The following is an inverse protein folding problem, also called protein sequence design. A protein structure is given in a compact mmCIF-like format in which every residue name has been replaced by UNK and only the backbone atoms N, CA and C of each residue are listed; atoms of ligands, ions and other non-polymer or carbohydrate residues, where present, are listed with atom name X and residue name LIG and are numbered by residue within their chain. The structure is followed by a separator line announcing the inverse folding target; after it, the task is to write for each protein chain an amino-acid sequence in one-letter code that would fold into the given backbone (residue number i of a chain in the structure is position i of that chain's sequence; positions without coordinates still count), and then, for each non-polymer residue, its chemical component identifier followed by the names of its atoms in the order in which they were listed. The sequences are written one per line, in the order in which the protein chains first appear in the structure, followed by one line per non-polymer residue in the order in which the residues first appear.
data_IF_214195327163
#
_entry.id   IF_214195327163
#
_cell.length_a   1.000
_cell.length_b   1.000
_cell.length_c   1.000
_cell.angle_alpha   90.00
_cell.angle_beta   90.00
_cell.angle_gamma   90.00
#
_symmetry.space_group_name_H-M   'P 1'
#
loop_
_entity.id
_entity.type
_entity.pdbx_description
1 polymer ?
#
# COMPACT_ATOMS: atom_id res chain seq x y z
N UNK A 1 -11.59 16.07 -12.54
CA UNK A 1 -12.27 15.49 -11.35
C UNK A 1 -10.95 14.37 -10.98
N UNK A 2 -10.63 14.51 -9.71
CA UNK A 2 -9.80 13.19 -9.26
C UNK A 2 -10.76 12.49 -9.02
N UNK A 3 -10.25 10.85 -9.20
CA UNK A 3 -11.32 9.77 -9.03
C UNK A 3 -11.43 9.59 -7.06
N UNK A 4 -12.63 9.49 -6.72
CA UNK A 4 -12.77 9.71 -5.49
C UNK A 4 -12.41 7.84 -4.78
N UNK A 5 -12.04 7.99 -3.35
CA UNK A 5 -11.02 6.69 -3.23
C UNK A 5 -11.96 6.41 -2.26
N UNK A 6 -12.92 5.44 -1.68
CA UNK A 6 -13.29 5.10 -0.72
C UNK A 6 -12.34 4.90 0.07
N UNK A 7 -12.00 5.13 1.13
CA UNK A 7 -11.79 4.29 2.58
C UNK A 7 -12.37 3.89 3.34
N UNK A 8 -12.17 2.19 3.72
CA UNK A 8 -12.63 1.43 5.11
C UNK A 8 -12.41 1.19 5.95
N UNK A 9 -10.67 1.45 6.45
CA UNK A 9 -10.07 1.69 7.64
C UNK A 9 -9.13 2.70 7.61
N UNK A 10 -8.56 3.12 8.66
CA UNK A 10 -7.53 3.62 8.77
C UNK A 10 -6.41 2.37 9.76
N UNK A 11 -5.66 2.41 8.96
CA UNK A 11 -4.15 1.01 9.83
C UNK A 11 -2.88 1.92 10.30
N UNK A 12 -2.23 1.60 11.24
CA UNK A 12 -1.13 1.89 11.54
C UNK A 12 0.29 0.68 10.64
N UNK A 13 1.07 1.00 10.12
CA UNK A 13 1.93 -0.32 9.78
C UNK A 13 2.46 -1.08 11.10
N UNK A 14 2.42 -0.65 11.81
CA UNK A 14 2.89 -1.78 12.97
C UNK A 14 1.77 -2.90 13.30
N UNK A 15 0.24 -2.37 12.25
CA UNK A 15 -0.37 -3.87 12.74
C UNK A 15 -0.50 -4.25 11.50
N UNK A 16 -0.11 -4.26 10.41
CA UNK A 16 0.26 -5.00 9.31
C UNK A 16 1.18 -6.43 9.16
N UNK A 17 0.51 -7.00 9.28
CA UNK A 17 1.43 -8.09 9.49
C UNK A 17 0.61 -9.36 8.63
N UNK A 18 1.01 -10.67 8.38
CA UNK A 18 0.68 -12.10 7.82
C UNK A 18 -0.66 -12.39 8.23
N UNK A 19 -0.73 -11.84 9.51
CA UNK A 19 -1.82 -12.28 10.50
C UNK A 19 -3.26 -11.30 9.88
N UNK A 20 -3.04 -10.41 9.86
CA UNK A 20 -4.06 -9.39 9.64
C UNK A 20 -4.56 -9.58 8.12
N UNK A 21 -3.43 -9.99 7.33
CA UNK A 21 -4.06 -9.88 5.77
C UNK A 21 -4.67 -11.42 5.38
N UNK A 22 -4.22 -12.62 6.47
CA UNK A 22 -5.18 -13.63 6.55
C UNK A 22 -6.82 -13.38 6.76
N UNK A 23 -6.69 -12.88 8.27
CA UNK A 23 -8.04 -12.42 8.66
C UNK A 23 -8.82 -12.14 7.30
N UNK A 24 -8.34 -11.04 6.85
CA UNK A 24 -9.47 -9.97 6.08
C UNK A 24 -9.09 -11.18 4.42
N UNK A 25 -8.35 -11.95 4.09
CA UNK A 25 -8.67 -12.75 2.74
C UNK A 25 -9.67 -13.71 3.33
N UNK A 26 -10.12 -13.97 4.47
CA UNK A 26 -10.48 -15.06 4.39
C UNK A 26 -12.63 -14.49 4.95
N UNK A 27 -12.31 -13.26 4.50
CA UNK A 27 -13.99 -12.50 3.93
C UNK A 27 -14.59 -13.18 2.42
N UNK A 28 -13.26 -13.59 1.97
CA UNK A 28 -13.89 -13.56 0.46
C UNK A 28 -15.22 -14.94 0.33
N UNK A 29 -16.13 -14.52 -0.81
CA UNK A 29 -15.39 -14.00 -1.97
C UNK A 29 -15.34 -13.01 -2.62
N UNK A 30 -14.31 -12.20 -2.99
CA UNK A 30 -14.10 -10.82 -3.65
C UNK A 30 -15.14 -10.38 -5.01
N UNK A 31 -15.79 -9.36 -5.12
CA UNK A 31 -16.22 -9.27 -6.49
C UNK A 31 -17.58 -8.38 -5.91
N UNK A 32 -18.30 -8.26 -6.86
CA UNK A 32 -19.40 -7.02 -7.10
C UNK A 32 -20.11 -7.31 -5.74
N UNK A 33 -20.09 -5.91 -5.00
CA UNK A 33 -21.26 -5.81 -3.32
C UNK A 33 -20.01 -6.16 -2.15
N UNK A 34 -18.79 -6.88 -2.85
CA UNK A 34 -17.55 -7.30 -1.35
C UNK A 34 -16.48 -7.04 -1.98
N UNK A 35 -16.21 -5.34 -2.28
CA UNK A 35 -15.03 -5.10 -2.59
C UNK A 35 -13.87 -5.72 -2.06
N UNK A 36 -12.71 -5.85 -2.18
CA UNK A 36 -11.38 -6.12 -1.03
C UNK A 36 -10.95 -5.03 -0.86
N UNK A 37 -10.59 -4.71 0.78
CA UNK A 37 -10.85 -3.62 1.71
C UNK A 37 -9.56 -2.32 1.49
N UNK A 38 -9.68 -1.05 1.65
CA UNK A 38 -9.24 -0.15 1.54
C UNK A 38 -8.52 0.51 2.49
N UNK A 39 -7.27 0.73 2.97
CA UNK A 39 -7.05 1.22 3.92
C UNK A 39 -6.16 2.41 3.85
N UNK A 40 -5.98 3.33 4.63
CA UNK A 40 -5.37 4.74 4.92
C UNK A 40 -4.27 4.58 5.78
N UNK A 41 -3.41 5.63 5.44
CA UNK A 41 -2.38 5.43 6.58
C UNK A 41 -1.99 7.21 5.89
N UNK A 42 -1.48 8.28 7.27
CA UNK A 42 -1.58 9.25 7.23
C UNK A 42 0.39 9.54 7.73
N UNK A 43 1.16 10.42 6.91
CA UNK A 43 2.33 11.03 7.40
C UNK A 43 3.42 9.44 6.73
N UNK A 44 3.33 9.25 5.94
CA UNK A 44 4.00 7.95 5.56
C UNK A 44 5.08 8.91 4.61
N UNK A 45 6.71 8.41 5.34
CA UNK A 45 7.88 8.96 4.35
C UNK A 45 7.92 7.70 3.06
N UNK A 46 8.53 8.33 2.09
CA UNK A 46 9.34 7.17 0.88
C UNK A 46 10.67 7.28 1.56
N UNK A 47 11.32 5.84 1.94
CA UNK A 47 12.19 6.16 1.55
C UNK A 47 13.53 5.66 0.69
N UNK A 48 12.04 4.83 -0.08
CA UNK A 48 13.26 4.63 -1.63
C UNK A 48 12.36 4.59 -2.18
N UNK A 49 12.16 4.84 -3.22
CA UNK A 49 11.71 4.79 -4.82
C UNK A 49 12.01 4.40 -5.94
N UNK A 50 11.62 3.31 -6.81
CA UNK A 50 12.48 3.26 -8.29
C UNK A 50 11.41 3.04 -9.17
N UNK A 51 11.24 3.37 -10.49
CA UNK A 51 10.52 2.73 -11.67
C UNK A 51 10.94 1.55 -11.67
N UNK A 52 9.87 0.45 -11.71
CA UNK A 52 10.28 -1.17 -12.19
C UNK A 52 9.16 -1.16 -13.57
N UNK A 53 10.25 -2.13 -14.35
CA UNK A 53 9.21 -2.50 -16.32
C UNK A 53 9.23 -1.44 -16.23
N UNK A 54 8.29 -1.27 -17.23
CA UNK A 54 7.86 0.04 -18.65
C UNK A 54 7.21 1.54 -17.04
N UNK A 55 6.81 0.96 -16.26
CA UNK A 55 5.72 2.39 -15.79
C UNK A 55 5.52 2.04 -14.47
N UNK A 56 6.02 1.46 -13.66
CA UNK A 56 5.23 1.15 -12.08
C UNK A 56 6.38 1.58 -11.33
N UNK A 57 5.91 2.23 -9.90
CA UNK A 57 6.91 2.53 -8.85
C UNK A 57 6.49 1.38 -7.98
N UNK A 58 8.19 1.16 -7.61
CA UNK A 58 8.36 0.40 -6.52
C UNK A 58 9.27 1.36 -5.35
N UNK A 59 8.22 1.00 -3.86
CA UNK A 59 9.05 1.56 -2.95
C UNK A 59 9.16 0.99 -1.73
N UNK A 60 9.73 1.48 -1.07
CA UNK A 60 9.98 1.55 0.11
C UNK A 60 9.26 2.45 1.74
N UNK A 61 8.77 2.09 2.30
CA UNK A 61 7.27 2.89 3.18
C UNK A 61 7.58 2.96 4.33
N UNK A 62 7.63 4.10 5.37
CA UNK A 62 7.67 4.00 6.91
C UNK A 62 7.19 4.94 7.15
N UNK A 63 5.85 4.68 8.40
CA UNK A 63 4.87 5.79 9.10
C UNK A 63 5.46 6.60 10.07
N UNK A 64 5.57 7.74 9.97
CA UNK A 64 6.41 8.65 11.36
C UNK A 64 5.96 7.90 12.57
N UNK A 65 7.01 7.89 13.12
CA UNK A 65 6.68 7.59 15.10
C UNK A 65 6.68 6.13 14.69
N UNK A 66 6.86 5.05 13.76
CA UNK A 66 6.36 3.59 13.65
C UNK A 66 7.80 3.23 12.96
N UNK A 67 8.50 2.11 13.33
CA UNK A 67 9.51 1.31 13.13
C UNK A 67 9.42 0.39 11.10
N UNK A 68 8.31 -0.15 11.52
CA UNK A 68 8.09 -1.32 10.18
C UNK A 68 8.39 -0.54 9.18
N UNK A 69 9.15 -1.01 8.19
CA UNK A 69 9.17 -0.78 6.81
C UNK A 69 8.30 -1.53 5.91
N UNK A 70 7.31 -1.14 5.15
CA UNK A 70 6.53 -1.78 4.08
C UNK A 70 7.28 -1.34 2.69
N UNK A 71 7.03 -2.60 2.06
CA UNK A 71 7.47 -2.54 0.43
C UNK A 71 6.41 -1.87 0.02
N UNK A 72 6.47 -1.38 -1.08
CA UNK A 72 4.49 -1.26 -1.83
C UNK A 72 4.75 -1.04 -3.54
N UNK A 73 3.95 -1.12 -4.38
CA UNK A 73 3.64 -1.09 -5.67
C UNK A 73 2.52 -0.02 -5.77
N UNK A 74 2.90 0.52 -6.91
CA UNK A 74 1.95 1.63 -7.38
C UNK A 74 2.00 0.84 -8.53
N UNK A 75 1.04 0.54 -9.62
CA UNK A 75 0.73 0.23 -10.94
C UNK A 75 0.51 1.56 -11.56
N UNK A 76 1.44 1.61 -12.83
CA UNK A 76 1.20 2.89 -13.46
C UNK A 76 1.73 4.00 -13.44
N UNK A 77 2.56 3.99 -12.40
CA UNK A 77 2.59 5.51 -11.31
C UNK A 77 4.72 6.23 -11.82
N UNK A 78 4.35 5.25 -12.81
CA UNK A 78 5.75 5.97 -13.73
C UNK A 78 6.26 7.45 -13.87
N UNK A 79 4.99 8.28 -14.13
CA UNK A 79 5.30 9.54 -14.47
C UNK A 79 5.42 10.56 -13.26
N UNK A 80 4.80 9.55 -12.38
CA UNK A 80 4.75 10.19 -10.42
C UNK A 80 6.18 10.28 -10.61
N UNK A 81 6.92 9.75 -10.78
CA UNK A 81 8.39 9.97 -10.10
C UNK A 81 9.08 11.14 -10.50
N UNK A 82 9.65 11.52 -9.05
CA UNK A 82 9.98 11.04 -7.94
C UNK A 82 8.37 11.19 -6.94
N UNK A 83 7.83 10.84 -6.52
CA UNK A 83 7.10 10.97 -5.20
C UNK A 83 7.43 11.81 -4.15
N UNK A 84 6.46 12.74 -3.74
CA UNK A 84 7.23 13.79 -2.08
C UNK A 84 7.94 12.93 -1.16
N UNK A 85 8.28 13.72 -0.43
CA UNK A 85 9.02 12.56 0.46
C UNK A 85 8.09 12.09 1.75
N UNK A 86 7.42 13.04 1.93
CA UNK A 86 5.88 12.48 3.02
C UNK A 86 4.59 12.66 1.90
N UNK A 87 3.74 11.47 2.26
CA UNK A 87 2.25 11.64 1.84
C UNK A 87 1.06 10.91 2.63
N UNK A 88 0.33 10.94 2.40
CA UNK A 88 -0.57 9.76 2.97
C UNK A 88 -1.22 9.12 2.11
N UNK A 89 -1.09 7.75 2.10
CA UNK A 89 -1.30 6.42 1.47
C UNK A 89 -2.88 5.90 1.59
N UNK A 90 -3.48 5.29 0.38
CA UNK A 90 -4.10 4.39 0.18
C UNK A 90 -3.73 3.40 -0.75
N UNK A 91 -4.62 2.21 0.10
CA UNK A 91 -3.89 0.60 -0.14
C UNK A 91 -4.50 0.16 0.05
N UNK A 92 -4.08 -1.33 -0.86
CA UNK A 92 -4.50 -2.69 -0.29
C UNK A 92 -3.54 -3.53 -0.46
N UNK A 93 -3.62 -4.48 0.88
CA UNK A 93 -2.82 -5.58 1.35
C UNK A 93 -2.65 -6.34 0.21
N UNK A 94 -1.44 -6.93 0.18
CA UNK A 94 -1.31 -8.09 -0.95
C UNK A 94 -0.30 -8.86 -0.10
N UNK A 95 -0.38 -10.37 -0.64
CA UNK A 95 0.58 -11.05 0.15
C UNK A 95 1.26 -11.42 -1.12
N UNK A 96 3.26 -11.37 -0.75
CA UNK A 96 3.97 -10.95 -1.62
C UNK A 96 5.13 -12.29 -1.28
N UNK A 97 5.14 -13.32 -2.26
CA UNK A 97 5.64 -14.81 -1.83
C UNK A 97 6.82 -15.02 -3.07
N UNK A 98 8.19 -15.18 -2.23
CA UNK A 98 9.66 -14.59 -2.65
C UNK A 98 10.08 -15.74 -1.68
N UNK A 99 11.20 -16.61 -2.56
CA UNK A 99 11.79 -17.64 -1.81
C UNK A 99 11.20 -18.43 -1.03
N UNK A 100 10.24 -18.74 -0.66
CA UNK A 100 8.60 -19.31 -0.10
C UNK A 100 9.09 -18.41 1.48
N UNK A 101 9.17 -17.23 1.47
CA UNK A 101 8.50 -16.33 2.48
C UNK A 101 7.42 -15.68 2.19
N UNK A 102 6.71 -15.43 3.00
CA UNK A 102 5.80 -14.98 2.98
C UNK A 102 5.96 -13.81 3.57
N UNK A 103 5.45 -12.32 2.79
CA UNK A 103 5.08 -10.71 3.57
C UNK A 103 4.41 -9.81 3.01
N UNK A 104 3.96 -9.41 3.73
CA UNK A 104 2.68 -8.36 3.49
C UNK A 104 3.18 -6.99 2.46
N UNK A 105 2.84 -6.45 1.15
CA UNK A 105 3.54 -6.00 0.44
C UNK A 105 1.76 -4.69 0.28
N UNK A 106 2.08 -3.63 -0.09
CA UNK A 106 1.04 -2.26 0.42
C UNK A 106 0.54 -2.25 -1.58
N UNK A 107 -0.01 -2.31 -2.09
CA UNK A 107 -0.32 -2.12 -3.12
C UNK A 107 -1.17 -0.41 -3.09
N UNK A 108 -0.43 0.31 -4.00
CA UNK A 108 -1.15 1.70 -3.90
C UNK A 108 -1.65 2.15 -4.69
N UNK A 109 -3.24 2.72 -4.45
CA UNK A 109 -4.35 3.25 -5.15
C UNK A 109 -4.52 4.82 -5.27
N UNK A 110 -3.68 5.50 -4.19
CA UNK A 110 -3.85 7.06 -4.16
C UNK A 110 -2.35 6.97 -3.33
N UNK A 111 -2.10 8.14 -3.17
CA UNK A 111 -1.47 9.35 -2.49
C UNK A 111 -1.82 10.52 -2.69
N UNK A 112 -1.27 11.90 -1.30
CA UNK A 112 -1.82 12.82 -1.21
C UNK A 112 -0.79 13.40 -0.45
N UNK A 113 0.20 14.07 -1.09
CA UNK A 113 0.68 14.92 -0.58
C UNK A 113 1.09 15.95 1.06
N UNK A 114 1.77 15.27 1.84
CA UNK A 114 1.42 16.27 3.35
C UNK A 114 1.72 17.87 3.38
#
# INVERSE_FOLDING_TARGET
LKPLIKIDAQVNFNQINLDLYQQIDSLQPWGIGNDFPVFWTPQVRVLQQRVVGKQHLKLTLMQLGQKPRLAAIAWRWGEYYPLPELIDVAYKLKQNVWQQQQTVQLELIGARAC
#
